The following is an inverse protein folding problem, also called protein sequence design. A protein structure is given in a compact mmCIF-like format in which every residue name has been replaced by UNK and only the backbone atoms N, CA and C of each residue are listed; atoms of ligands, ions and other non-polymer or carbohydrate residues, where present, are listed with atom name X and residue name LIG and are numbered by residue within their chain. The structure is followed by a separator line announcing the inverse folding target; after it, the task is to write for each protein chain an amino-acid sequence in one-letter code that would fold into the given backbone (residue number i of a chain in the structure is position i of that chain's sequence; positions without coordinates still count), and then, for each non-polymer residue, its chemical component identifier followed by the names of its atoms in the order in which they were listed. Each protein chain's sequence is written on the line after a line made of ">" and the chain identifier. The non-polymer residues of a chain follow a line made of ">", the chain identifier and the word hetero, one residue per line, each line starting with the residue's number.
data_IF_989101049092
#
_entry.id   IF_989101049092
#
_cell.length_a   1.000
_cell.length_b   1.000
_cell.length_c   1.000
_cell.angle_alpha   90.00
_cell.angle_beta   90.00
_cell.angle_gamma   90.00
#
_symmetry.space_group_name_H-M   'P 1'
#
loop_
_entity.id
_entity.type
_entity.pdbx_description
1 polymer ?
#
# COMPACT_ATOMS: atom_id res chain seq x y z
N UNK A 1 -9.31 7.45 -6.00
CA UNK A 1 -8.52 6.01 -6.50
C UNK A 1 -9.55 5.07 -5.98
N UNK A 2 -10.38 4.12 -6.26
CA UNK A 2 -11.33 3.35 -5.73
C UNK A 2 -11.65 2.32 -6.67
N UNK A 3 -11.08 1.19 -5.47
CA UNK A 3 -11.21 -0.09 -6.56
C UNK A 3 -12.37 -0.99 -5.55
N UNK A 4 -13.25 -1.24 -5.45
CA UNK A 4 -14.15 -2.49 -5.51
C UNK A 4 -14.02 -3.58 -5.91
N UNK A 5 -13.50 -4.66 -5.06
CA UNK A 5 -13.74 -5.76 -5.23
C UNK A 5 -14.65 -6.59 -5.32
N UNK A 6 -15.12 -7.16 -6.60
CA UNK A 6 -16.13 -8.03 -6.94
C UNK A 6 -15.82 -9.63 -6.78
N UNK A 7 -16.13 -10.05 -6.03
CA UNK A 7 -15.62 -11.50 -5.68
C UNK A 7 -16.99 -12.69 -6.39
N UNK A 8 -16.41 -13.31 -7.30
CA UNK A 8 -17.16 -14.22 -8.38
C UNK A 8 -17.28 -15.57 -7.47
N UNK A 9 -18.64 -16.28 -7.93
CA UNK A 9 -18.65 -17.17 -7.82
C UNK A 9 -17.94 -18.89 -8.20
N UNK A 10 -17.58 -19.66 -7.29
CA UNK A 10 -16.88 -20.72 -7.35
C UNK A 10 -17.77 -22.12 -8.18
N UNK A 11 -17.86 -22.53 -9.08
CA UNK A 11 -18.46 -23.69 -9.38
C UNK A 11 -17.82 -24.87 -9.13
N UNK A 12 -18.78 -26.00 -8.23
CA UNK A 12 -18.65 -27.34 -7.91
C UNK A 12 -18.30 -28.16 -9.07
N UNK A 13 -17.09 -28.60 -9.26
CA UNK A 13 -16.66 -29.68 -10.07
C UNK A 13 -16.76 -31.44 -9.40
N UNK A 14 -17.63 -31.87 -10.34
CA UNK A 14 -17.50 -33.16 -10.20
C UNK A 14 -16.88 -34.32 -10.33
N UNK A 15 -16.11 -35.02 -9.80
CA UNK A 15 -15.28 -36.20 -9.90
C UNK A 15 -15.81 -37.29 -10.09
N UNK A 16 -15.82 -38.02 -10.98
CA UNK A 16 -16.45 -39.66 -10.98
C UNK A 16 -14.89 -40.77 -10.75
N UNK A 17 -15.09 -41.69 -10.32
CA UNK A 17 -13.81 -42.89 -10.28
C UNK A 17 -14.29 -43.89 -11.50
N UNK A 18 -12.58 -43.78 -11.78
CA UNK A 18 -12.45 -44.95 -12.99
C UNK A 18 -12.34 -46.36 -12.86
N UNK A 19 -12.24 -47.28 -14.02
CA UNK A 19 -12.32 -48.42 -13.63
C UNK A 19 -10.98 -48.88 -13.50
N UNK A 20 -10.67 -50.55 -13.84
CA UNK A 20 -10.15 -51.67 -14.51
C UNK A 20 -10.09 -52.69 -13.11
N UNK A 21 -9.82 -54.00 -13.36
CA UNK A 21 -10.17 -54.78 -14.75
C UNK A 21 -10.58 -56.44 -13.84
N UNK A 22 -10.52 -57.63 -14.72
CA UNK A 22 -10.95 -58.14 -15.84
C UNK A 22 -12.09 -59.33 -15.81
N UNK A 23 -12.51 -59.27 -17.21
CA UNK A 23 -13.62 -60.47 -17.24
C UNK A 23 -13.62 -61.47 -18.26
N UNK A 24 -13.03 -62.84 -18.25
CA UNK A 24 -12.83 -64.03 -18.56
C UNK A 24 -13.93 -64.93 -18.37
N UNK A 25 -14.58 -64.92 -19.78
CA UNK A 25 -15.58 -66.25 -19.93
C UNK A 25 -16.42 -67.00 -19.54
N UNK A 26 -17.66 -67.33 -20.36
CA UNK A 26 -19.03 -67.79 -20.10
C UNK A 26 -18.32 -69.55 -20.95
N UNK A 27 -19.46 -70.47 -20.86
CA UNK A 27 -20.97 -69.98 -20.44
C UNK A 27 -21.67 -71.85 -19.35
N UNK A 28 -22.40 -71.48 -19.27
CA UNK A 28 -23.69 -72.22 -18.60
C UNK A 28 -23.82 -74.01 -19.62
N UNK A 29 -23.46 -74.75 -18.14
CA UNK A 29 -24.10 -76.05 -18.59
C UNK A 29 -23.86 -76.71 -16.66
N UNK A 30 -24.72 -76.68 -16.30
CA UNK A 30 -25.51 -78.06 -15.66
C UNK A 30 -26.63 -77.64 -14.40
N UNK A 31 -27.77 -78.07 -14.96
CA UNK A 31 -28.76 -78.27 -14.25
C UNK A 31 -28.34 -79.92 -13.71
N UNK A 32 -28.28 -79.77 -12.58
CA UNK A 32 -28.22 -81.17 -11.40
C UNK A 32 -27.56 -80.72 -10.36
N UNK A 33 -28.01 -81.66 -9.14
CA UNK A 33 -27.84 -81.30 -7.60
C UNK A 33 -28.18 -80.36 -7.09
N UNK A 34 -29.54 -80.12 -6.89
CA UNK A 34 -30.11 -79.07 -5.49
C UNK A 34 -29.06 -80.54 -4.02
N UNK A 35 -28.83 -79.31 -3.28
CA UNK A 35 -28.79 -79.42 -2.18
C UNK A 35 -30.13 -79.39 -1.85
N UNK A 36 -31.01 -80.24 -0.72
CA UNK A 36 -32.28 -80.48 0.23
C UNK A 36 -32.15 -79.19 0.46
N UNK A 37 -33.02 -78.24 0.29
CA UNK A 37 -33.52 -76.92 1.18
C UNK A 37 -34.30 -78.08 2.25
N UNK A 38 -33.41 -78.22 3.22
CA UNK A 38 -33.91 -78.17 4.83
C UNK A 38 -34.40 -77.42 5.29
N UNK A 39 -35.90 -77.19 5.87
CA UNK A 39 -36.08 -75.48 6.88
C UNK A 39 -35.18 -75.43 7.72
N UNK A 40 -34.99 -74.24 8.13
CA UNK A 40 -33.99 -73.88 9.11
C UNK A 40 -34.67 -74.72 10.48
N UNK A 41 -33.56 -75.52 11.11
CA UNK A 41 -33.61 -75.96 12.23
C UNK A 41 -33.64 -74.80 13.33
N UNK A 42 -35.09 -75.28 13.82
CA UNK A 42 -35.07 -73.38 14.75
C UNK A 42 -33.94 -73.82 16.34
N UNK A 43 -33.61 -72.56 16.23
CA UNK A 43 -32.48 -72.01 16.84
C UNK A 43 -32.71 -72.67 18.21
N UNK A 44 -31.95 -73.42 19.31
CA UNK A 44 -32.67 -73.68 19.90
C UNK A 44 -32.16 -72.54 21.30
N UNK A 45 -32.64 -72.88 22.40
CA UNK A 45 -32.51 -71.49 24.01
C UNK A 45 -31.11 -71.26 24.12
N UNK A 46 -30.17 -72.31 23.58
CA UNK A 46 -28.96 -71.95 24.32
C UNK A 46 -28.24 -71.18 23.05
N UNK A 47 -28.73 -71.27 21.58
CA UNK A 47 -27.72 -70.42 20.71
C UNK A 47 -28.64 -68.61 21.00
N UNK A 48 -29.64 -68.82 21.43
CA UNK A 48 -30.46 -67.54 21.45
C UNK A 48 -30.00 -66.60 22.41
N UNK A 49 -29.59 -67.80 23.34
CA UNK A 49 -29.10 -66.87 24.51
C UNK A 49 -27.76 -66.03 24.27
N UNK A 50 -26.89 -66.75 23.47
CA UNK A 50 -25.75 -66.81 23.12
C UNK A 50 -25.22 -65.40 22.05
N UNK A 51 -26.34 -65.57 21.25
CA UNK A 51 -26.60 -64.01 20.56
C UNK A 51 -27.53 -63.09 21.26
N UNK A 52 -28.08 -62.81 21.95
CA UNK A 52 -28.60 -62.19 22.82
C UNK A 52 -27.30 -61.25 23.73
N UNK A 53 -26.73 -62.16 24.07
CA UNK A 53 -25.35 -61.77 25.09
C UNK A 53 -24.26 -61.49 23.99
N UNK A 54 -23.86 -61.56 22.94
CA UNK A 54 -22.98 -60.62 22.03
C UNK A 54 -23.84 -59.48 21.77
N UNK A 55 -24.80 -59.54 21.70
CA UNK A 55 -25.46 -57.83 20.85
C UNK A 55 -25.61 -57.14 22.41
N UNK A 56 -25.82 -57.69 23.23
CA UNK A 56 -25.86 -56.50 24.72
C UNK A 56 -24.51 -56.35 24.97
N UNK A 57 -23.32 -56.94 24.32
CA UNK A 57 -21.48 -56.73 24.76
C UNK A 57 -21.78 -55.64 23.30
N UNK A 58 -22.44 -55.62 22.63
CA UNK A 58 -21.87 -54.94 21.28
C UNK A 58 -22.80 -53.43 21.78
N UNK A 59 -23.89 -53.08 22.02
CA UNK A 59 -24.66 -52.19 22.86
C UNK A 59 -23.46 -51.54 24.10
N UNK A 60 -22.83 -52.07 25.01
CA UNK A 60 -22.03 -52.09 26.16
C UNK A 60 -20.56 -51.31 25.65
N UNK A 61 -20.08 -51.83 24.28
CA UNK A 61 -18.66 -51.44 23.62
C UNK A 61 -19.41 -49.68 22.87
N UNK A 62 -20.44 -49.88 22.54
CA UNK A 62 -20.99 -49.00 21.73
C UNK A 62 -21.23 -47.77 22.06
N UNK A 63 -22.05 -47.96 23.66
CA UNK A 63 -21.94 -47.21 24.54
C UNK A 63 -21.04 -46.19 25.20
N UNK A 64 -19.75 -46.74 25.70
CA UNK A 64 -18.68 -46.68 25.87
C UNK A 64 -18.09 -45.76 24.72
N UNK A 65 -17.75 -46.22 23.79
CA UNK A 65 -17.74 -45.33 22.71
C UNK A 65 -18.26 -44.60 22.01
N UNK A 66 -19.64 -43.96 22.37
CA UNK A 66 -20.35 -42.58 22.21
C UNK A 66 -19.97 -41.63 23.50
N UNK A 67 -19.92 -42.41 24.58
CA UNK A 67 -19.72 -41.49 25.77
C UNK A 67 -17.99 -40.98 25.96
N UNK A 68 -16.91 -41.80 25.03
CA UNK A 68 -15.88 -41.18 25.19
C UNK A 68 -16.03 -40.22 23.80
N UNK A 69 -16.27 -40.05 22.92
CA UNK A 69 -16.30 -39.47 21.63
C UNK A 69 -17.17 -38.35 21.86
N UNK A 70 -18.46 -38.45 22.81
CA UNK A 70 -18.91 -37.28 23.32
C UNK A 70 -18.19 -36.47 23.95
N UNK A 71 -17.29 -37.12 25.46
CA UNK A 71 -15.93 -36.51 26.00
C UNK A 71 -15.01 -35.92 24.97
N UNK A 72 -14.89 -36.26 23.95
CA UNK A 72 -13.65 -35.49 22.87
C UNK A 72 -14.23 -34.35 22.75
N UNK A 73 -15.53 -34.43 22.18
CA UNK A 73 -16.15 -33.45 21.37
C UNK A 73 -16.54 -32.40 22.45
N UNK A 74 -16.98 -32.31 23.58
CA UNK A 74 -16.94 -31.32 24.67
C UNK A 74 -15.46 -30.53 24.93
N UNK A 75 -14.56 -31.54 24.70
CA UNK A 75 -13.05 -31.00 25.11
C UNK A 75 -12.42 -29.90 23.95
N UNK A 76 -12.86 -30.62 23.16
CA UNK A 76 -12.54 -29.19 21.35
C UNK A 76 -13.54 -28.65 21.95
N UNK A 77 -14.70 -28.00 21.64
CA UNK A 77 -15.42 -27.30 22.07
C UNK A 77 -15.10 -26.47 23.24
N UNK A 78 -14.92 -26.95 24.29
CA UNK A 78 -14.11 -26.24 25.01
C UNK A 78 -12.90 -25.33 24.94
N UNK A 79 -11.95 -25.78 24.22
CA UNK A 79 -11.10 -25.02 23.68
C UNK A 79 -11.31 -24.36 22.66
N UNK A 80 -12.16 -24.85 21.68
CA UNK A 80 -12.72 -23.46 20.63
C UNK A 80 -13.10 -22.59 21.55
N UNK A 81 -14.12 -22.81 22.24
CA UNK A 81 -14.48 -21.63 22.94
C UNK A 81 -14.04 -20.32 23.70
N UNK A 82 -12.59 -21.55 24.34
CA UNK A 82 -11.20 -20.30 24.84
C UNK A 82 -10.63 -19.53 23.73
N UNK A 83 -10.51 -20.17 22.45
CA UNK A 83 -9.84 -19.10 21.36
C UNK A 83 -10.68 -17.75 20.98
N UNK A 84 -12.00 -18.53 20.91
CA UNK A 84 -13.09 -17.35 20.49
C UNK A 84 -13.22 -16.67 21.08
N UNK A 85 -12.71 -16.66 22.73
CA UNK A 85 -12.84 -15.69 23.66
C UNK A 85 -11.60 -14.50 23.75
N UNK A 86 -10.43 -15.36 23.19
CA UNK A 86 -9.37 -14.57 22.98
C UNK A 86 -9.27 -13.92 21.62
N UNK A 87 -9.82 -14.30 20.38
CA UNK A 87 -9.85 -13.76 19.39
C UNK A 87 -11.04 -12.50 19.53
N UNK A 88 -12.16 -12.69 20.06
CA UNK A 88 -12.78 -11.48 20.48
C UNK A 88 -12.19 -10.00 21.36
N UNK A 89 -11.25 -10.64 22.44
CA UNK A 89 -10.48 -9.90 23.19
C UNK A 89 -9.73 -9.04 22.46
N UNK A 90 -8.89 -9.42 21.22
CA UNK A 90 -8.25 -9.33 20.48
C UNK A 90 -8.93 -7.81 19.71
N UNK A 91 -10.07 -8.62 19.23
CA UNK A 91 -10.89 -7.86 18.26
C UNK A 91 -11.16 -6.60 19.23
N UNK A 92 -11.70 -6.73 20.05
CA UNK A 92 -12.11 -5.20 20.82
C UNK A 92 -10.95 -4.56 20.76
N UNK A 93 -9.85 -4.87 21.49
CA UNK A 93 -8.53 -4.40 21.38
C UNK A 93 -8.11 -3.72 20.07
N UNK A 94 -8.05 -3.92 18.59
CA UNK A 94 -7.83 -3.55 17.55
C UNK A 94 -8.72 -2.43 17.18
N UNK A 95 -10.14 -3.03 17.53
CA UNK A 95 -10.83 -1.69 17.63
C UNK A 95 -11.24 -0.07 18.26
N UNK A 96 -10.49 -0.76 19.27
CA UNK A 96 -10.10 0.52 20.33
C UNK A 96 -8.59 1.63 20.20
N UNK A 97 -8.18 0.83 19.45
CA UNK A 97 -6.96 1.06 18.84
C UNK A 97 -7.08 1.98 17.41
N UNK A 98 -8.16 1.68 16.83
CA UNK A 98 -8.47 1.94 15.75
C UNK A 98 -9.41 3.97 15.97
N UNK A 99 -10.09 3.34 17.23
CA UNK A 99 -11.47 4.36 17.68
C UNK A 99 -9.94 5.31 17.84
N UNK A 100 -9.02 5.07 18.54
CA UNK A 100 -8.15 6.45 19.66
C UNK A 100 -6.99 6.92 18.41
N UNK A 101 -7.26 6.26 17.44
CA UNK A 101 -5.87 6.84 15.69
C UNK A 101 -6.39 7.21 15.05
N UNK A 102 -8.06 7.03 14.66
CA UNK A 102 -8.72 8.02 13.56
C UNK A 102 -8.03 9.54 13.58
N UNK A 103 -8.41 10.24 14.76
CA UNK A 103 -8.98 11.49 14.98
C UNK A 103 -7.58 12.36 14.49
N UNK A 104 -6.32 11.53 14.78
CA UNK A 104 -4.81 11.93 14.88
C UNK A 104 -4.98 11.72 13.61
N UNK A 105 -5.44 10.74 12.57
CA UNK A 105 -5.10 10.88 11.13
C UNK A 105 -5.79 11.73 10.24
N UNK A 106 -7.18 11.63 10.79
CA UNK A 106 -7.73 12.96 10.18
C UNK A 106 -7.55 14.40 10.40
N UNK A 107 -6.48 14.73 12.10
CA UNK A 107 -6.04 15.71 11.97
C UNK A 107 -4.85 15.57 10.89
N UNK A 108 -3.81 14.86 10.90
CA UNK A 108 -2.48 14.97 9.84
C UNK A 108 -3.28 15.05 8.13
N UNK A 109 -4.29 14.66 7.81
CA UNK A 109 -5.21 14.92 6.72
C UNK A 109 -5.42 15.83 5.85
N UNK A 110 -5.94 16.57 7.35
CA UNK A 110 -6.29 18.39 7.04
C UNK A 110 -4.71 18.84 7.40
N UNK A 111 -4.09 18.77 7.70
CA UNK A 111 -2.53 19.24 7.72
C UNK A 111 -1.83 19.19 6.47
N UNK A 112 -2.14 18.35 5.89
CA UNK A 112 -1.54 18.21 4.57
C UNK A 112 -2.25 18.69 3.58
N UNK A 113 -3.55 18.65 3.78
CA UNK A 113 -4.35 19.09 2.45
C UNK A 113 -4.19 20.79 2.93
N UNK A 114 -4.10 21.38 3.93
CA UNK A 114 -3.65 22.84 4.30
C UNK A 114 -3.05 23.07 3.53
N UNK A 115 -1.57 22.41 3.99
CA UNK A 115 0.00 22.42 3.26
C UNK A 115 0.23 22.34 1.96
N UNK A 116 -0.78 21.62 1.55
CA UNK A 116 -0.99 21.56 0.09
C UNK A 116 -1.65 22.23 -0.79
N UNK A 117 -2.46 23.18 0.28
CA UNK A 117 -3.44 24.05 -0.60
C UNK A 117 -2.39 25.78 -0.38
N UNK A 118 -1.58 25.53 0.77
CA UNK A 118 -1.17 26.69 0.78
C UNK A 118 0.76 26.87 0.00
N UNK A 119 0.98 25.32 -0.29
CA UNK A 119 2.05 25.79 -1.32
C UNK A 119 1.69 25.90 -2.82
N UNK A 120 0.19 25.64 -2.73
CA UNK A 120 -0.03 26.05 -4.32
C UNK A 120 -0.42 27.94 -3.96
N UNK A 121 -0.09 28.74 -3.76
CA UNK A 121 -0.22 29.95 -3.25
C UNK A 121 -0.46 30.08 -5.51
N UNK A 122 -1.82 30.70 -5.74
CA UNK A 122 -1.67 30.48 -6.98
C UNK A 122 -0.52 31.71 -8.27
N UNK A 123 0.49 32.01 -7.52
CA UNK A 123 1.86 32.50 -8.36
C UNK A 123 2.20 31.48 -8.57
N UNK A 124 2.43 30.86 -9.56
CA UNK A 124 4.03 29.49 -9.69
C UNK A 124 5.16 30.13 -9.38
N UNK A 125 6.10 30.03 -8.39
CA UNK A 125 7.39 30.26 -8.04
C UNK A 125 8.43 30.54 -9.16
N UNK A 126 7.63 30.57 -10.24
CA UNK A 126 8.36 31.23 -11.55
C UNK A 126 7.89 32.40 -11.88
N UNK A 127 6.88 32.85 -11.76
CA UNK A 127 6.13 33.92 -11.28
C UNK A 127 6.44 34.89 -10.64
N UNK A 128 6.58 34.81 -9.25
CA UNK A 128 7.02 35.40 -8.37
C UNK A 128 8.46 36.09 -8.17
N UNK A 129 9.41 34.71 -8.66
CA UNK A 129 10.90 34.99 -9.17
C UNK A 129 11.00 36.08 -10.23
N UNK A 130 9.98 35.56 -11.35
CA UNK A 130 10.26 36.94 -12.32
C UNK A 130 9.82 37.89 -12.09
N UNK A 131 8.97 38.10 -11.34
CA UNK A 131 8.57 39.52 -10.69
C UNK A 131 9.45 40.39 -10.17
N UNK A 132 10.24 39.68 -8.81
CA UNK A 132 11.39 40.15 -7.96
C UNK A 132 12.58 40.38 -9.32
N UNK A 133 13.14 39.59 -10.19
CA UNK A 133 14.16 39.80 -10.91
C UNK A 133 13.95 40.82 -11.87
N UNK A 134 12.65 41.24 -12.13
CA UNK A 134 12.46 41.89 -13.47
C UNK A 134 13.30 43.05 -13.63
N UNK A 135 13.58 43.92 -12.75
CA UNK A 135 14.63 45.18 -12.23
C UNK A 135 15.82 44.82 -12.33
N UNK A 136 16.52 43.87 -12.22
CA UNK A 136 17.75 43.49 -12.05
C UNK A 136 18.25 42.80 -13.48
N UNK A 137 19.97 43.60 -13.74
CA UNK A 137 20.38 43.49 -14.92
C UNK A 137 21.57 42.80 -15.03
N UNK A 138 22.23 41.80 -15.35
CA UNK A 138 23.55 41.41 -15.78
C UNK A 138 24.44 41.93 -16.55
N UNK A 139 25.57 42.46 -15.85
CA UNK A 139 26.70 42.47 -16.68
C UNK A 139 27.50 41.24 -16.66
N UNK A 140 28.00 41.17 -17.83
CA UNK A 140 29.44 39.85 -17.85
C UNK A 140 30.75 40.28 -18.12
N UNK A 141 31.99 40.08 -17.86
CA UNK A 141 32.87 40.34 -18.57
C UNK A 141 33.61 42.03 -18.30
N UNK A 142 32.76 42.72 -17.07
CA UNK A 142 33.55 43.57 -16.23
C UNK A 142 34.76 43.19 -15.11
N UNK A 143 35.34 43.62 -16.10
CA UNK A 143 37.07 43.35 -15.12
C UNK A 143 36.84 44.16 -13.64
N UNK A 144 37.11 43.07 -13.00
CA UNK A 144 37.57 43.22 -11.24
C UNK A 144 38.15 44.53 -11.43
N UNK A 145 37.73 45.40 -10.03
CA UNK A 145 38.53 46.42 -9.50
C UNK A 145 39.36 47.67 -9.82
N UNK A 146 38.05 47.71 -11.07
CA UNK A 146 37.91 49.00 -11.94
C UNK A 146 37.01 49.89 -11.04
N UNK A 147 35.94 49.26 -10.78
CA UNK A 147 34.72 50.05 -9.91
C UNK A 147 34.90 51.19 -8.83
N UNK A 148 36.14 50.91 -8.78
CA UNK A 148 36.66 51.64 -7.16
C UNK A 148 36.07 51.22 -5.56
N UNK A 149 35.48 51.99 -5.02
CA UNK A 149 34.79 52.05 -3.88
C UNK A 149 33.12 51.44 -3.48
N UNK A 150 32.67 52.00 -4.64
CA UNK A 150 31.08 51.99 -4.89
C UNK A 150 30.69 51.99 -6.12
N UNK A 151 29.98 50.44 -6.73
CA UNK A 151 29.96 49.78 -7.88
C UNK A 151 28.66 50.95 -8.63
N UNK A 152 27.67 51.21 -7.60
CA UNK A 152 26.54 52.16 -8.21
C UNK A 152 27.18 53.90 -8.67
N UNK A 153 28.35 53.94 -7.96
CA UNK A 153 29.00 55.34 -8.40
C UNK A 153 29.59 55.31 -9.32
N UNK A 154 29.98 54.05 -10.02
CA UNK A 154 30.65 53.43 -11.12
C UNK A 154 29.98 53.26 -12.40
N UNK A 155 28.82 52.54 -11.91
CA UNK A 155 28.26 51.93 -13.15
C UNK A 155 27.10 52.70 -13.93
N UNK A 156 26.72 53.98 -12.83
CA UNK A 156 25.60 54.72 -13.62
C UNK A 156 26.54 55.69 -14.60
N UNK A 157 27.22 55.97 -14.71
CA UNK A 157 27.40 57.15 -15.69
C UNK A 157 28.38 56.17 -16.73
N UNK A 158 28.81 54.90 -16.71
CA UNK A 158 29.59 54.40 -17.60
C UNK A 158 28.49 53.60 -18.57
N UNK A 159 27.18 53.22 -18.03
CA UNK A 159 26.03 52.50 -18.50
C UNK A 159 25.31 53.88 -19.23
N UNK A 160 25.35 54.77 -18.52
CA UNK A 160 25.30 56.10 -19.54
C UNK A 160 25.33 56.27 -20.72
N UNK A 161 26.98 56.72 -20.60
CA UNK A 161 27.85 56.60 -21.69
C UNK A 161 28.15 55.62 -22.44
N UNK A 162 27.43 54.67 -22.48
CA UNK A 162 27.42 53.66 -23.36
C UNK A 162 26.04 53.58 -24.13
N UNK A 163 24.80 54.18 -23.43
CA UNK A 163 23.54 54.02 -24.06
C UNK A 163 23.76 55.64 -24.80
N UNK A 164 24.25 56.33 -24.75
CA UNK A 164 24.51 57.72 -25.38
C UNK A 164 24.39 57.68 -27.07
N UNK A 165 23.51 57.54 -27.30
CA UNK A 165 23.72 56.93 -29.33
C UNK A 165 22.35 56.16 -29.27
N UNK A 166 21.60 55.56 -28.19
CA UNK A 166 20.71 54.51 -28.64
C UNK A 166 19.42 55.08 -28.30
N UNK A 167 19.39 56.04 -28.29
CA UNK A 167 17.72 57.20 -28.09
C UNK A 167 17.13 55.83 -27.02
N UNK A 168 17.69 55.44 -25.79
CA UNK A 168 17.53 54.48 -24.87
C UNK A 168 16.36 56.02 -23.36
N UNK A 169 16.48 55.74 -22.29
CA UNK A 169 16.01 56.58 -21.58
C UNK A 169 16.66 57.06 -20.83
N UNK A 170 16.86 58.85 -21.38
CA UNK A 170 18.15 59.32 -20.81
C UNK A 170 18.45 59.64 -18.79
N UNK A 171 17.26 58.62 -18.15
CA UNK A 171 17.34 59.00 -16.89
C UNK A 171 16.65 57.53 -16.01
N UNK A 172 18.03 56.58 -15.66
CA UNK A 172 17.43 55.32 -14.98
C UNK A 172 18.76 55.93 -13.80
N UNK A 173 18.14 55.05 -12.34
CA UNK A 173 18.98 55.07 -11.36
C UNK A 173 19.29 53.95 -10.61
N UNK A 174 20.26 53.32 -10.01
CA UNK A 174 20.47 52.25 -9.81
C UNK A 174 20.38 51.84 -8.34
N UNK A 175 19.45 51.20 -7.38
CA UNK A 175 19.43 51.00 -6.07
C UNK A 175 20.29 50.05 -5.64
N UNK A 176 20.78 49.30 -6.38
CA UNK A 176 22.18 48.70 -5.42
C UNK A 176 23.07 47.81 -6.61
N UNK A 177 24.07 48.09 -6.44
CA UNK A 177 25.19 46.77 -7.56
C UNK A 177 26.13 46.16 -6.91
N UNK A 178 26.95 44.79 -7.25
CA UNK A 178 27.53 43.68 -6.55
C UNK A 178 27.84 43.26 -7.62
N UNK A 179 29.26 42.59 -7.37
CA UNK A 179 29.42 41.40 -7.96
C UNK A 179 28.50 40.13 -7.18
N UNK A 180 28.18 39.06 -8.24
CA UNK A 180 27.68 37.86 -7.29
C UNK A 180 28.83 37.07 -6.43
N UNK A 181 28.30 36.84 -5.26
CA UNK A 181 29.21 36.13 -3.78
C UNK A 181 29.67 35.27 -4.67
N UNK A 182 31.06 35.16 -4.80
CA UNK A 182 31.56 33.75 -5.45
C UNK A 182 33.18 34.21 -4.78
N UNK A 183 34.25 33.27 -4.60
CA UNK A 183 35.48 33.01 -4.54
C UNK A 183 36.08 34.47 -5.51
N UNK A 184 36.52 35.00 -5.68
CA UNK A 184 37.07 36.25 -6.33
C UNK A 184 38.45 35.10 -7.77
N UNK A 185 37.87 35.52 -8.85
CA UNK A 185 38.46 34.42 -9.56
C UNK A 185 40.03 34.42 -9.55
N UNK A 186 40.98 33.48 -10.22
CA UNK A 186 41.90 33.24 -9.90
C UNK A 186 42.59 33.85 -11.25
N UNK A 187 43.44 34.12 -11.62
CA UNK A 187 44.42 34.75 -13.20
C UNK A 187 44.01 33.83 -13.94
N UNK A 188 43.16 34.11 -14.80
CA UNK A 188 42.60 33.32 -16.30
C UNK A 188 41.15 32.28 -15.95
N UNK A 189 40.74 33.02 -14.95
CA UNK A 189 39.32 32.85 -14.63
C UNK A 189 38.29 34.13 -15.02
N UNK A 190 37.19 33.78 -15.98
CA UNK A 190 36.52 35.05 -16.54
C UNK A 190 36.01 35.82 -15.20
N UNK A 191 35.75 37.34 -15.35
CA UNK A 191 35.73 37.93 -14.22
C UNK A 191 33.93 37.75 -13.74
N UNK A 192 33.97 37.91 -12.25
CA UNK A 192 32.21 37.85 -11.81
C UNK A 192 31.64 38.64 -12.67
N UNK A 193 30.28 37.93 -12.71
CA UNK A 193 29.08 38.54 -13.45
C UNK A 193 29.03 39.91 -12.18
N UNK A 194 28.39 40.85 -12.38
CA UNK A 194 27.61 42.28 -11.94
C UNK A 194 26.23 41.81 -11.71
N UNK A 195 25.86 42.27 -10.25
CA UNK A 195 23.50 42.46 -10.65
C UNK A 195 24.12 43.77 -9.72
N UNK A 196 22.84 44.62 -10.99
CA UNK A 196 22.74 45.57 -10.94
C UNK A 196 21.04 45.65 -10.69
N UNK A 197 20.54 46.59 -9.60
CA UNK A 197 18.97 46.54 -9.57
C UNK A 197 18.77 47.67 -10.03
N UNK A 198 18.13 48.09 -11.24
CA UNK A 198 17.43 49.58 -11.55
C UNK A 198 16.40 49.88 -10.45
N UNK A 199 15.98 51.06 -10.31
CA UNK A 199 15.14 51.73 -9.01
C UNK A 199 13.33 51.13 -9.78
N UNK A 200 13.44 51.68 -11.04
CA UNK A 200 12.31 51.42 -11.90
C UNK A 200 12.55 50.18 -12.97
N UNK A 201 11.46 49.38 -12.84
CA UNK A 201 11.11 48.16 -13.42
C UNK A 201 11.06 48.20 -15.31
N UNK A 202 10.90 50.06 -15.40
CA UNK A 202 10.18 50.66 -17.11
C UNK A 202 11.87 51.14 -17.37
N UNK A 203 12.74 51.23 -16.57
CA UNK A 203 13.98 51.90 -17.05
C UNK A 203 14.84 50.54 -17.60
#
# INVERSE_FOLDING_TARGET
>A
MSQTGTIGARQLGKTKPKSQGPVGQKPLALLDQMPEVTAPVGLGPEELSNTLSKILGAIEDFKLTLQRDIGKVAAEVGLLRTDHQKLSDKVLEVESTVTNLQPSYQALQLQVSHLADSGSTGTTPEDTEGRSLRNNICIVGLPEGIEGRDMVEFLEPWLRALMDGHNLMPFFALERAHHVPAQRPHPGIPPQPVVAKLLHYHD
#
